data_IF_908253422189
#
_entry.id   IF_908253422189
#
_cell.length_a   1.000
_cell.length_b   1.000
_cell.length_c   1.000
_cell.angle_alpha   90.00
_cell.angle_beta   90.00
_cell.angle_gamma   90.00
#
_symmetry.space_group_name_H-M   'P 1'
#
loop_
_entity.id
_entity.type
_entity.pdbx_description
1 polymer ?
#
# COMPACT_ATOMS: atom_id res chain seq x y z
N UNK A 1 -21.93 17.98 -7.11
CA UNK A 1 -20.28 17.04 -7.83
C UNK A 1 -20.21 15.86 -7.66
N UNK A 2 -20.15 15.20 -9.15
CA UNK A 2 -19.70 13.98 -9.52
C UNK A 2 -18.90 13.50 -8.93
N UNK A 3 -18.35 13.09 -7.72
CA UNK A 3 -16.87 12.59 -7.44
C UNK A 3 -17.03 11.38 -8.24
N UNK A 4 -15.92 11.43 -9.50
CA UNK A 4 -16.08 10.07 -10.00
C UNK A 4 -14.89 9.55 -9.18
N UNK A 5 -15.24 7.95 -9.17
CA UNK A 5 -14.58 6.93 -8.52
C UNK A 5 -12.84 6.68 -8.72
N UNK A 6 -12.22 7.69 -8.20
CA UNK A 6 -10.76 8.18 -8.37
C UNK A 6 -10.60 5.97 -7.42
N UNK A 7 -10.19 5.67 -8.24
CA UNK A 7 -10.03 4.18 -7.82
C UNK A 7 -8.31 4.92 -6.76
N UNK A 8 -8.00 4.96 -5.80
CA UNK A 8 -7.15 5.58 -5.00
C UNK A 8 -6.43 4.65 -4.96
N UNK A 9 -5.33 3.67 -5.99
CA UNK A 9 -4.35 2.78 -5.87
C UNK A 9 -3.28 3.26 -4.91
N UNK A 10 -3.40 2.81 -3.62
CA UNK A 10 -2.13 2.69 -2.55
C UNK A 10 -0.94 2.92 -2.82
N UNK A 11 -0.63 3.03 -4.25
CA UNK A 11 0.76 2.44 -4.94
C UNK A 11 1.54 3.52 -5.34
N UNK A 12 1.45 4.44 -5.60
CA UNK A 12 1.87 5.67 -5.68
C UNK A 12 1.59 6.89 -5.50
N UNK A 13 0.52 7.45 -5.33
CA UNK A 13 0.57 8.10 -4.46
C UNK A 13 0.59 8.83 -2.95
N UNK A 14 -0.05 7.16 -2.25
CA UNK A 14 0.20 7.43 -0.79
C UNK A 14 2.03 7.16 -0.63
N UNK A 15 3.01 6.51 -0.99
CA UNK A 15 4.66 6.50 -1.32
C UNK A 15 4.93 7.79 -1.81
N UNK A 16 4.33 8.61 -2.55
CA UNK A 16 4.95 10.13 -3.16
C UNK A 16 4.56 11.03 -2.08
N UNK A 17 3.48 10.70 -0.89
CA UNK A 17 3.18 11.89 -0.10
C UNK A 17 3.95 11.34 1.18
N UNK A 18 4.19 10.13 1.35
CA UNK A 18 5.43 9.84 2.33
C UNK A 18 6.88 10.32 1.94
N UNK A 19 6.86 10.17 0.68
CA UNK A 19 8.82 10.62 0.12
C UNK A 19 8.37 12.24 0.52
N UNK A 20 7.95 13.08 -0.05
CA UNK A 20 7.65 14.44 -0.06
C UNK A 20 7.50 14.80 1.44
N UNK A 21 6.58 14.01 2.76
CA UNK A 21 6.44 14.76 3.80
C UNK A 21 7.91 14.26 4.87
N UNK A 22 8.38 13.24 4.56
CA UNK A 22 9.88 12.57 5.38
C UNK A 22 11.00 13.09 4.54
N UNK A 23 11.08 13.86 3.50
CA UNK A 23 12.15 14.24 2.79
C UNK A 23 13.16 13.13 2.22
N UNK A 24 12.22 12.25 1.91
CA UNK A 24 13.39 11.08 1.18
C UNK A 24 13.29 11.63 -0.49
N UNK A 25 15.03 11.29 -0.63
CA UNK A 25 15.31 11.70 -1.73
C UNK A 25 15.40 10.37 -2.92
N UNK A 26 15.66 9.40 -2.20
CA UNK A 26 16.01 8.09 -2.70
C UNK A 26 15.11 6.70 -2.27
N UNK A 27 14.63 5.98 -3.17
CA UNK A 27 13.54 4.77 -2.84
C UNK A 27 14.40 3.79 -1.74
N UNK A 28 15.80 4.01 -1.62
CA UNK A 28 16.64 2.83 -1.04
C UNK A 28 16.12 3.87 0.61
N UNK A 29 15.93 5.36 1.00
CA UNK A 29 15.79 5.68 2.34
C UNK A 29 13.92 5.95 2.07
N UNK A 30 13.17 5.40 1.27
CA UNK A 30 11.79 5.34 1.72
C UNK A 30 11.82 4.28 2.55
N UNK A 31 12.26 3.18 1.62
CA UNK A 31 12.43 1.63 1.94
C UNK A 31 13.10 1.50 3.50
N UNK A 32 13.99 2.25 3.93
CA UNK A 32 14.75 2.14 4.94
C UNK A 32 13.52 2.61 6.02
N UNK A 33 13.29 3.74 5.79
CA UNK A 33 12.26 4.65 6.42
C UNK A 33 10.86 3.85 6.97
N UNK A 34 10.17 3.24 6.06
CA UNK A 34 9.15 2.22 5.95
C UNK A 34 9.46 0.96 6.94
N UNK A 35 10.64 0.69 6.56
CA UNK A 35 10.70 -0.47 7.29
C UNK A 35 10.93 -1.91 6.72
N UNK A 36 10.66 -1.97 5.54
CA UNK A 36 10.81 -2.65 4.15
C UNK A 36 12.00 -2.59 2.76
N UNK A 37 11.54 -3.80 2.24
CA UNK A 37 12.66 -3.71 0.93
C UNK A 37 12.13 -3.19 0.11
N UNK A 38 13.01 -2.68 -0.85
CA UNK A 38 12.92 -2.02 -1.88
C UNK A 38 11.99 -3.05 -2.84
N UNK A 39 12.44 -4.37 -3.01
CA UNK A 39 11.24 -5.05 -3.67
C UNK A 39 9.87 -5.15 -3.31
N UNK A 40 9.73 -4.95 -2.22
CA UNK A 40 8.34 -4.96 -1.60
C UNK A 40 7.58 -3.32 -1.64
N UNK A 41 8.24 -2.35 -2.31
CA UNK A 41 7.86 -0.91 -2.57
C UNK A 41 7.77 -1.28 -4.41
N UNK A 42 8.51 -1.82 -5.23
CA UNK A 42 8.30 -2.23 -6.23
C UNK A 42 7.26 -2.88 -6.20
N UNK A 43 6.80 -4.06 -5.66
CA UNK A 43 5.44 -5.32 -6.04
C UNK A 43 4.16 -3.94 -5.84
N UNK A 44 4.41 -3.44 -4.56
CA UNK A 44 3.12 -2.46 -4.08
C UNK A 44 3.10 -1.14 -5.30
N UNK A 45 4.04 -0.92 -5.99
CA UNK A 45 3.73 -0.08 -7.09
C UNK A 45 3.40 -0.50 -8.25
N UNK A 46 3.56 -1.61 -8.90
CA UNK A 46 3.11 -2.75 -9.89
C UNK A 46 1.40 -3.12 -9.68
N UNK A 47 0.77 -3.05 -8.64
CA UNK A 47 -0.55 -2.95 -8.15
C UNK A 47 -0.54 -4.44 -7.07
N UNK A 48 0.48 -4.77 -6.50
CA UNK A 48 0.34 -5.81 -5.23
C UNK A 48 -0.04 -5.23 -4.11
N UNK A 49 -0.94 -6.31 -3.53
CA UNK A 49 -0.91 -5.60 -2.21
C UNK A 49 -0.32 -5.37 -0.89
N UNK A 50 -0.53 -4.72 -0.49
CA UNK A 50 0.39 -4.08 0.34
C UNK A 50 0.41 -4.78 1.85
N UNK A 51 1.33 -4.84 2.66
CA UNK A 51 1.55 -5.63 3.90
C UNK A 51 0.65 -5.15 4.44
N UNK A 52 0.14 -5.85 5.94
CA UNK A 52 -0.32 -5.13 7.09
C UNK A 52 0.64 -4.50 7.73
N UNK A 53 1.88 -4.58 7.40
CA UNK A 53 3.12 -4.13 8.47
C UNK A 53 3.64 -2.99 7.72
N UNK A 54 3.22 -2.44 6.14
CA UNK A 54 3.74 -1.55 5.16
C UNK A 54 2.51 -0.60 5.66
N UNK A 55 1.04 -0.99 5.42
CA UNK A 55 0.04 0.08 5.61
C UNK A 55 0.62 0.84 7.16
N UNK A 56 0.94 0.13 8.15
CA UNK A 56 0.98 0.34 9.53
C UNK A 56 2.33 1.64 9.67
N UNK A 57 3.24 0.78 8.95
CA UNK A 57 4.33 1.84 8.89
C UNK A 57 4.28 3.21 8.31
N UNK A 58 3.69 3.29 7.16
CA UNK A 58 2.82 4.34 6.49
C UNK A 58 1.96 5.18 7.58
N UNK A 59 1.16 4.50 7.96
CA UNK A 59 -0.11 5.26 9.24
C UNK A 59 0.97 5.88 10.32
N UNK A 60 1.65 5.45 10.76
CA UNK A 60 2.90 5.70 11.49
C UNK A 60 3.70 7.27 11.31
N UNK A 61 4.07 6.80 10.53
CA UNK A 61 4.76 8.20 9.53
C UNK A 61 3.72 9.28 9.08
N UNK A 62 2.67 9.06 8.78
CA UNK A 62 1.60 9.74 8.39
C UNK A 62 0.95 10.81 9.59
N UNK A 63 0.96 10.36 10.66
CA UNK A 63 0.58 10.32 12.07
C UNK A 63 -1.17 10.37 11.15
N UNK A 64 -1.47 9.11 10.78
CA UNK A 64 -2.60 9.02 10.21
C UNK A 64 -3.55 7.94 10.89
N UNK A 65 -4.82 7.38 11.00
CA UNK A 65 -5.43 5.95 11.66
C UNK A 65 -5.20 5.21 9.88
N UNK A 66 -4.45 3.96 10.64
CA UNK A 66 -4.51 2.83 10.05
C UNK A 66 -5.82 2.97 8.94
N UNK A 67 -6.84 2.89 8.94
CA UNK A 67 -8.50 3.34 8.67
C UNK A 67 -8.33 4.19 7.53
N UNK A 68 -7.93 5.46 7.73
CA UNK A 68 -7.54 6.15 6.34
C UNK A 68 -6.59 5.52 5.61
N UNK A 69 -5.72 5.04 5.99
CA UNK A 69 -4.62 4.55 4.94
C UNK A 69 -5.26 3.36 4.21
N UNK A 70 -5.61 2.28 4.59
CA UNK A 70 -6.70 1.38 4.01
C UNK A 70 -7.80 1.51 2.86
N UNK A 71 -8.78 2.83 3.34
CA UNK A 71 -9.33 3.60 2.84
C UNK A 71 -8.96 4.11 1.25
N UNK A 72 -7.68 4.47 1.39
CA UNK A 72 -6.95 4.82 0.43
C UNK A 72 -6.22 3.97 -0.57
N UNK A 73 -6.32 2.52 -0.21
CA UNK A 73 -5.89 1.48 -0.62
C UNK A 73 -6.85 0.06 -0.37
N UNK A 74 -8.37 -0.33 -1.06
CA UNK A 74 -8.42 -0.99 -0.91
C UNK A 74 -7.89 -2.38 -1.28
N UNK A 75 -7.97 -2.99 -0.04
CA UNK A 75 -7.12 -4.25 -0.31
C UNK A 75 -8.18 -5.29 -1.00
N UNK A 76 -7.61 -5.22 -1.98
CA UNK A 76 -8.81 -6.59 -2.94
C UNK A 76 -8.18 -7.89 -2.27
N UNK A 77 -9.17 -8.37 -1.66
CA UNK A 77 -8.67 -9.70 -0.95
C UNK A 77 -8.87 -10.57 -2.53
N UNK A 78 -8.04 -11.24 -3.17
CA UNK A 78 -8.35 -12.33 -3.88
C UNK A 78 -8.46 -13.15 -2.93
N UNK A 79 -9.88 -13.71 -2.68
CA UNK A 79 -10.36 -15.07 -1.85
C UNK A 79 -9.67 -15.95 -3.36
N UNK A 80 -8.14 -16.49 -2.77
CA UNK A 80 -7.87 -17.69 -3.29
C UNK A 80 -8.80 -18.76 -2.64
N UNK A 81 -9.78 -19.15 -3.92
CA UNK A 81 -10.55 -20.31 -3.39
C UNK A 81 -9.90 -21.56 -3.22
N UNK A 82 -9.51 -21.50 -1.79
CA UNK A 82 -8.89 -22.88 -0.78
C UNK A 82 -9.64 -23.75 -0.88
N UNK A 83 -9.88 -24.71 -1.51
CA UNK A 83 -10.88 -26.12 -1.61
C UNK A 83 -11.92 -25.99 -2.51
N UNK A 84 -11.96 -26.37 -3.50
CA UNK A 84 -12.07 -26.70 -4.18
C UNK A 84 -11.35 -27.87 -5.13
N UNK A 85 -11.15 -29.24 -4.50
CA UNK A 85 -11.11 -30.55 -5.13
C UNK A 85 -12.19 -30.73 -6.28
N UNK A 86 -12.12 -30.87 -7.33
CA UNK A 86 -13.25 -31.41 -8.33
C UNK A 86 -13.28 -33.39 -7.42
N UNK A 87 -14.12 -33.05 -6.77
CA UNK A 87 -14.75 -34.66 -6.88
C UNK A 87 -15.70 -35.19 -7.85
N UNK A 88 -15.40 -35.83 -9.04
CA UNK A 88 -15.52 -36.64 -9.93
C UNK A 88 -14.58 -37.30 -10.43
#
# INVERSE_FOLDING_TARGET
MRIGAATVTFNRGVLETVKGQEGYETEAELAAGLGVSRETLRRVRRGQAPSGVLIASVALTLGRPVAEIVMLAPIKSTKRRVGQRPSA
#
